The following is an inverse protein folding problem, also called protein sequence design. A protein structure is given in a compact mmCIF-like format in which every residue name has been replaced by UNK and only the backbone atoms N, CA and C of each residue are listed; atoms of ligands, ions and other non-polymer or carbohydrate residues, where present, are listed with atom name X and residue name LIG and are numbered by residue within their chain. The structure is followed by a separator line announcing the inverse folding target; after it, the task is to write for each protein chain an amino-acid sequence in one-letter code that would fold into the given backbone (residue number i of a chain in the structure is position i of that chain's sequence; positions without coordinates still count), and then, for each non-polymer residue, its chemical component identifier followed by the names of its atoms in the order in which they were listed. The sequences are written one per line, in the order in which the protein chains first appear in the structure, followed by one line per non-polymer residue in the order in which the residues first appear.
data_IF_099322028193
#
_entry.id   IF_099322028193
#
_cell.length_a   1.000
_cell.length_b   1.000
_cell.length_c   1.000
_cell.angle_alpha   90.00
_cell.angle_beta   90.00
_cell.angle_gamma   90.00
#
_symmetry.space_group_name_H-M   'P 1'
#
loop_
_entity.id
_entity.type
_entity.pdbx_description
1 polymer ?
#
# COMPACT_ATOMS: atom_id res chain seq x y z
N UNK A 1 11.65 -1.25 -3.77
CA UNK A 1 10.84 0.12 -3.98
C UNK A 1 11.04 0.84 -2.97
N UNK A 2 10.71 2.00 -2.68
CA UNK A 2 10.74 2.55 -1.43
C UNK A 2 9.61 3.20 -1.03
N UNK A 3 9.31 2.74 0.01
CA UNK A 3 8.01 3.04 0.75
C UNK A 3 8.41 4.34 1.35
N UNK A 4 7.23 5.15 1.43
CA UNK A 4 7.25 6.81 1.92
C UNK A 4 6.27 7.13 2.84
N UNK A 5 6.59 7.42 3.96
CA UNK A 5 5.48 7.84 4.87
C UNK A 5 5.26 9.23 5.05
N UNK A 6 4.47 10.23 5.44
CA UNK A 6 4.51 11.45 6.15
C UNK A 6 3.52 11.68 7.25
N UNK A 7 5.01 12.00 7.98
CA UNK A 7 5.01 12.22 9.50
C UNK A 7 4.38 13.78 9.76
N UNK A 8 3.73 14.24 10.57
CA UNK A 8 3.09 15.39 11.00
C UNK A 8 4.00 15.93 12.48
N UNK A 9 5.29 15.74 12.77
CA UNK A 9 5.68 16.49 14.20
C UNK A 9 5.22 17.62 14.13
N UNK A 10 4.82 18.13 15.00
CA UNK A 10 4.67 19.72 15.74
C UNK A 10 3.87 20.35 14.39
N UNK A 11 2.65 19.75 13.87
CA UNK A 11 2.04 20.22 12.86
C UNK A 11 2.68 20.73 11.41
N UNK A 12 3.68 19.92 11.11
CA UNK A 12 4.65 20.76 10.09
C UNK A 12 4.51 18.86 8.97
N UNK A 13 4.48 18.81 7.77
CA UNK A 13 4.31 17.67 7.11
C UNK A 13 6.06 17.34 7.00
N UNK A 14 5.95 16.03 7.06
CA UNK A 14 7.83 15.62 7.01
C UNK A 14 7.53 14.42 6.22
N UNK A 15 8.36 14.44 5.03
CA UNK A 15 8.49 12.95 4.47
C UNK A 15 9.78 11.96 4.90
N UNK A 16 9.29 10.62 5.64
CA UNK A 16 10.54 9.53 5.77
C UNK A 16 10.22 8.55 5.05
N UNK A 17 11.03 7.99 4.65
CA UNK A 17 11.85 6.99 3.71
C UNK A 17 11.05 5.39 4.92
N UNK A 18 10.31 4.25 4.51
CA UNK A 18 10.78 3.46 5.05
C UNK A 18 11.53 2.12 4.94
N UNK A 19 12.60 2.18 5.30
CA UNK A 19 13.18 0.55 5.10
C UNK A 19 12.51 -0.57 5.62
N UNK A 20 12.19 -1.19 4.10
CA UNK A 20 11.59 -2.38 4.72
C UNK A 20 12.22 -3.77 4.21
N UNK A 21 11.90 -4.82 4.81
CA UNK A 21 13.11 -6.12 4.51
C UNK A 21 13.05 -6.50 2.75
N UNK A 22 13.90 -6.93 2.51
CA UNK A 22 13.92 -7.28 0.61
C UNK A 22 12.77 -7.85 0.54
N UNK A 23 12.49 -8.66 1.14
CA UNK A 23 10.97 -9.70 0.66
C UNK A 23 10.18 -9.30 0.67
N UNK A 24 9.22 -8.03 1.60
CA UNK A 24 8.13 -7.16 1.35
C UNK A 24 8.74 -6.70 0.03
N UNK A 25 9.95 -5.84 -0.05
CA UNK A 25 10.00 -5.10 -1.42
C UNK A 25 9.57 -5.79 -2.84
N UNK A 26 10.41 -6.97 -2.58
CA UNK A 26 9.58 -7.83 -3.72
C UNK A 26 8.32 -7.97 -3.74
N UNK A 27 7.75 -8.26 -3.26
CA UNK A 27 6.09 -8.18 -2.88
C UNK A 27 5.38 -7.42 -3.53
N UNK A 28 5.87 -6.30 -3.13
CA UNK A 28 5.27 -4.84 -3.38
C UNK A 28 5.20 -4.62 -5.14
N UNK A 29 6.70 -4.93 -5.70
CA UNK A 29 7.08 -4.79 -6.90
C UNK A 29 6.14 -5.58 -7.78
N UNK A 30 5.95 -7.16 -7.12
CA UNK A 30 5.25 -7.88 -8.02
C UNK A 30 4.23 -7.64 -8.43
N UNK A 31 3.33 -6.76 -7.27
CA UNK A 31 2.10 -5.88 -7.09
C UNK A 31 1.90 -5.30 -7.77
N UNK A 32 2.83 -4.27 -8.21
CA UNK A 32 2.66 -2.96 -8.79
C UNK A 32 3.32 -3.37 -10.22
N UNK A 33 3.90 -4.51 -10.59
CA UNK A 33 4.25 -4.99 -11.71
C UNK A 33 2.87 -5.87 -12.58
N UNK A 34 1.73 -6.49 -11.30
CA UNK A 34 0.42 -6.55 -12.16
C UNK A 34 -0.38 -5.74 -11.88
N UNK A 35 -0.66 -4.35 -11.54
CA UNK A 35 -0.83 -2.93 -12.14
C UNK A 35 -1.95 -2.76 -10.78
N UNK A 36 -1.41 -3.38 -9.41
CA UNK A 36 -1.80 -2.62 -8.61
C UNK A 36 -1.10 -2.03 -7.66
N UNK A 37 -1.44 -0.48 -7.32
CA UNK A 37 -1.06 0.69 -6.25
C UNK A 37 -1.42 0.63 -4.98
N UNK A 38 -0.67 1.31 -4.30
CA UNK A 38 -0.58 1.52 -2.88
C UNK A 38 -0.48 2.65 -2.63
N UNK A 39 -1.67 3.10 -1.64
CA UNK A 39 -2.23 4.67 -1.55
C UNK A 39 -1.98 4.49 -0.02
N UNK A 40 -1.71 5.90 0.48
CA UNK A 40 -1.70 6.39 1.97
C UNK A 40 -2.35 7.59 2.12
N UNK A 41 -3.71 7.82 2.82
CA UNK A 41 -3.48 8.78 2.96
C UNK A 41 -4.09 9.07 5.08
N UNK A 42 -3.41 10.60 4.95
CA UNK A 42 -3.20 10.65 6.36
C UNK A 42 -4.19 12.03 6.62
N UNK A 43 -4.85 11.83 8.32
CA UNK A 43 -5.24 12.35 8.78
C UNK A 43 -5.16 13.29 9.92
N UNK A 44 -4.40 14.60 10.17
CA UNK A 44 -3.69 15.37 11.08
C UNK A 44 -4.32 15.39 12.34
N UNK A 45 -6.05 15.80 12.01
CA UNK A 45 -6.88 16.09 13.21
C UNK A 45 -7.00 15.03 14.15
N UNK A 46 -6.99 13.80 13.65
CA UNK A 46 -6.54 12.33 14.34
C UNK A 46 -5.67 11.49 14.62
N UNK A 47 -4.39 12.37 13.84
CA UNK A 47 -3.19 11.60 13.73
C UNK A 47 -3.24 10.37 13.50
N UNK A 48 -4.30 9.89 12.56
CA UNK A 48 -4.11 8.30 11.73
C UNK A 48 -3.96 8.45 10.30
N UNK A 49 -3.36 7.24 10.20
CA UNK A 49 -2.97 6.18 8.38
C UNK A 49 -3.97 5.59 8.02
N UNK A 50 -4.41 6.47 6.87
CA UNK A 50 -5.02 4.84 6.17
C UNK A 50 -4.19 4.25 5.15
N UNK A 51 -4.07 3.35 4.92
CA UNK A 51 -3.10 2.60 3.77
C UNK A 51 -4.02 1.50 2.91
N UNK A 52 -3.78 1.49 1.55
CA UNK A 52 -4.57 0.30 0.66
C UNK A 52 -3.68 -0.05 -0.20
N UNK A 53 -3.78 -1.29 -0.56
CA UNK A 53 -3.51 -2.23 -2.29
C UNK A 53 -4.53 -2.37 -3.08
N UNK A 54 -4.72 -1.28 -3.82
CA UNK A 54 -5.43 -1.14 -4.60
C UNK A 54 -5.63 -1.77 -6.41
N UNK A 55 -6.84 -1.59 -6.74
CA UNK A 55 -6.64 -1.11 -8.43
C UNK A 55 -7.93 -0.15 -8.11
N UNK A 56 -8.23 0.65 -9.66
CA UNK A 56 -9.04 1.59 -9.89
C UNK A 56 -10.40 1.57 -8.87
N UNK A 57 -10.85 0.70 -8.68
CA UNK A 57 -12.20 0.67 -7.99
C UNK A 57 -12.22 0.17 -6.68
N UNK A 58 -11.06 -0.70 -6.70
CA UNK A 58 -11.83 -1.63 -5.49
C UNK A 58 -10.06 -2.40 -4.57
N UNK A 59 -10.13 -2.12 -3.39
CA UNK A 59 -8.86 -2.68 -2.62
C UNK A 59 -8.73 -4.29 -2.14
N UNK A 60 -7.41 -4.36 -3.03
CA UNK A 60 -7.06 -6.47 -2.43
C UNK A 60 -6.69 -6.51 -0.44
N UNK A 61 -6.43 -5.32 0.04
CA UNK A 61 -6.30 -4.92 1.29
C UNK A 61 -6.14 -3.46 1.77
N UNK A 62 -6.56 -3.24 2.96
CA UNK A 62 -6.63 -1.81 3.26
C UNK A 62 -6.45 -1.91 4.98
N UNK A 63 -5.32 -1.12 5.73
CA UNK A 63 -5.13 -0.79 6.81
C UNK A 63 -5.24 0.48 7.61
N UNK A 64 -5.40 0.50 8.82
CA UNK A 64 -5.64 1.93 9.26
C UNK A 64 -4.36 1.87 10.56
N UNK A 65 -3.83 2.89 10.83
CA UNK A 65 -3.04 3.07 12.25
C UNK A 65 -2.62 4.27 12.97
N UNK A 66 -2.03 4.48 14.22
CA UNK A 66 -1.94 6.04 14.51
C UNK A 66 -0.70 6.02 13.53
N UNK A 67 -0.27 7.48 12.98
CA UNK A 67 0.76 7.92 12.31
C UNK A 67 2.07 7.75 13.68
N UNK A 68 3.14 7.58 13.04
CA UNK A 68 4.54 7.03 13.81
C UNK A 68 4.94 5.74 13.57
N UNK A 69 5.11 5.66 15.14
CA UNK A 69 5.92 4.17 14.89
C UNK A 69 5.25 2.68 14.23
N UNK A 70 4.04 2.76 14.34
CA UNK A 70 3.05 1.79 13.64
C UNK A 70 3.44 1.66 11.97
N UNK A 71 3.45 2.60 11.63
CA UNK A 71 2.85 3.15 9.93
C UNK A 71 3.97 1.90 9.30
N UNK A 72 5.33 1.87 9.43
CA UNK A 72 6.20 0.56 8.72
C UNK A 72 5.75 -0.82 9.00
N UNK A 73 5.25 -0.96 9.96
CA UNK A 73 4.96 -2.67 11.07
C UNK A 73 3.38 -2.73 9.77
N UNK A 74 2.42 -2.10 9.83
CA UNK A 74 1.03 -1.82 9.13
C UNK A 74 1.27 -2.02 7.49
N UNK A 75 2.25 -1.00 6.60
CA UNK A 75 2.91 -1.20 5.55
C UNK A 75 2.55 -2.26 5.28
N UNK A 76 3.74 -3.19 6.02
CA UNK A 76 4.30 -4.96 5.72
C UNK A 76 3.25 -6.02 6.19
N UNK A 77 2.51 -5.62 7.05
CA UNK A 77 1.18 -6.55 7.53
C UNK A 77 0.42 -6.00 5.59
N UNK A 78 0.00 -4.72 5.29
CA UNK A 78 -0.44 -4.42 4.05
C UNK A 78 -0.21 -5.34 2.80
N UNK A 79 1.10 -5.30 2.60
CA UNK A 79 1.80 -5.91 1.43
C UNK A 79 1.64 -7.37 1.78
N UNK A 80 2.02 -8.12 2.96
CA UNK A 80 1.79 -9.30 2.43
C UNK A 80 0.39 -9.66 2.54
N UNK A 81 -0.97 -9.01 3.35
CA UNK A 81 -2.41 -8.99 2.93
C UNK A 81 -2.60 -9.48 1.42
N UNK A 82 -2.15 -8.15 0.82
CA UNK A 82 -2.51 -7.78 -0.43
C UNK A 82 -1.79 -8.83 -1.06
N UNK A 83 -0.77 -9.38 -1.33
CA UNK A 83 0.33 -10.02 -1.85
C UNK A 83 -0.70 -11.53 -1.96
N UNK A 84 -1.09 -12.06 -0.48
CA UNK A 84 -1.72 -13.30 -0.38
C UNK A 84 -3.20 -13.43 -0.89
N UNK A 85 -3.93 -12.29 -0.84
CA UNK A 85 -5.31 -11.90 -1.34
C UNK A 85 -4.99 -12.12 -2.59
N UNK A 86 -4.02 -11.49 -3.35
CA UNK A 86 -3.77 -11.92 -4.81
C UNK A 86 -3.38 -13.31 -5.36
N UNK A 87 -2.63 -13.93 -4.77
CA UNK A 87 -2.17 -15.21 -5.29
C UNK A 87 -3.89 -16.25 -4.75
N UNK A 88 -4.14 -16.42 -3.70
CA UNK A 88 -5.93 -16.54 -3.68
C UNK A 88 -6.48 -16.75 -4.96
N UNK A 89 -6.65 -15.36 -5.70
CA UNK A 89 -7.70 -15.17 -6.41
C UNK A 89 -7.32 -15.44 -7.88
N UNK A 90 -5.93 -16.19 -7.61
CA UNK A 90 -5.18 -16.85 -9.22
C UNK A 90 -4.68 -15.93 -9.97
N UNK A 91 -3.70 -14.89 -9.05
CA UNK A 91 -3.38 -13.89 -9.77
C UNK A 91 -3.64 -12.95 -10.97
N UNK A 92 -4.84 -12.60 -11.06
CA UNK A 92 -5.12 -11.80 -12.17
C UNK A 92 -4.47 -10.25 -12.12
N UNK A 93 -4.46 -9.92 -13.55
CA UNK A 93 -3.80 -8.07 -13.06
C UNK A 93 -5.06 -7.26 -12.39
N UNK A 94 -4.63 -5.99 -12.10
CA UNK A 94 -5.24 -5.33 -11.24
C UNK A 94 -6.17 -4.67 -12.44
N UNK A 95 -5.72 -4.44 -13.75
CA UNK A 95 -6.57 -4.15 -14.55
C UNK A 95 -6.23 -4.86 -15.51
N UNK A 96 -7.27 -5.71 -15.62
CA UNK A 96 -8.17 -6.51 -17.23
C UNK A 96 -7.98 -5.55 -18.09
N UNK A 97 -7.05 -4.89 -19.23
CA UNK A 97 -7.51 -4.67 -20.28
C UNK A 97 -8.95 -4.29 -20.35
N UNK A 98 -9.81 -3.58 -20.80
CA UNK A 98 -11.04 -3.38 -21.43
C UNK A 98 -10.55 -4.04 -22.83
N UNK A 99 -11.53 -5.28 -22.92
CA UNK A 99 -11.09 -6.02 -24.65
C UNK A 99 -11.60 -4.56 -25.34
N UNK A 100 -11.09 -3.99 -26.12
CA UNK A 100 -10.86 -3.49 -27.62
C UNK A 100 -11.61 -4.97 -28.33
N UNK A 101 -13.31 -4.75 -27.93
CA UNK A 101 -14.13 -6.12 -28.96
C UNK A 101 -14.60 -4.80 -29.79
N UNK A 102 -14.23 -5.03 -31.20
CA UNK A 102 -14.20 -4.29 -32.47
C UNK A 102 -15.49 -4.53 -33.05
#
# INVERSE_FOLDING_TARGET
MKFTQFTFPHGGRSAEFIDMADDVEALAAELTEAGWDFEIECHPERQTVNMDCCDIEKPIAARSCQNGPDVPVKVEELVREAHANWIERGKPRARTPLNAEG
#
